data_IF_393156527290
#
_entry.id   IF_393156527290
#
_cell.length_a   1.000
_cell.length_b   1.000
_cell.length_c   1.000
_cell.angle_alpha   90.00
_cell.angle_beta   90.00
_cell.angle_gamma   90.00
#
_symmetry.space_group_name_H-M   'P 1'
#
loop_
_entity.id
_entity.type
_entity.pdbx_description
1 polymer ?
#
# COMPACT_ATOMS: atom_id res chain seq x y z
N UNK A 1 -17.23 11.72 -6.44
CA UNK A 1 -16.33 12.89 -6.14
C UNK A 1 -16.88 14.17 -7.59
N UNK A 2 -16.93 15.39 -6.90
CA UNK A 2 -17.75 16.22 -8.20
C UNK A 2 -16.52 16.96 -8.53
N UNK A 3 -16.23 17.12 -9.94
CA UNK A 3 -14.96 19.13 -9.91
C UNK A 3 -16.01 19.58 -9.64
N UNK A 4 -15.30 20.82 -9.95
CA UNK A 4 -15.80 22.90 -9.55
C UNK A 4 -16.68 23.00 -10.30
N UNK A 5 -16.82 22.34 -11.60
CA UNK A 5 -18.52 22.98 -12.38
C UNK A 5 -19.09 21.50 -12.04
N UNK A 6 -19.17 20.71 -11.01
CA UNK A 6 -20.00 19.59 -10.56
C UNK A 6 -20.71 18.75 -11.49
N UNK A 7 -19.36 18.47 -12.44
CA UNK A 7 -19.34 17.44 -13.18
C UNK A 7 -18.37 16.23 -12.30
N UNK A 8 -18.75 14.46 -12.79
CA UNK A 8 -17.89 13.79 -12.56
C UNK A 8 -16.53 13.93 -12.59
N UNK A 9 -15.71 14.01 -11.69
CA UNK A 9 -13.95 13.77 -11.63
C UNK A 9 -13.42 12.63 -12.60
N UNK A 10 -12.94 13.34 -13.54
CA UNK A 10 -12.17 12.46 -14.43
C UNK A 10 -10.91 11.70 -13.63
N UNK A 11 -10.61 10.56 -14.00
CA UNK A 11 -9.26 9.76 -13.69
C UNK A 11 -8.24 10.46 -14.00
N UNK A 12 -7.79 11.25 -14.95
CA UNK A 12 -7.12 12.31 -15.37
C UNK A 12 -7.11 13.41 -14.33
N UNK A 13 -8.25 14.06 -14.06
CA UNK A 13 -8.48 14.97 -13.49
C UNK A 13 -7.62 14.81 -11.94
N UNK A 14 -8.12 13.51 -11.37
CA UNK A 14 -7.67 12.89 -10.11
C UNK A 14 -5.84 12.85 -9.78
N UNK A 15 -5.57 12.66 -10.89
CA UNK A 15 -4.14 11.73 -11.12
C UNK A 15 -3.32 13.19 -11.14
N UNK A 16 -3.73 14.41 -11.81
CA UNK A 16 -2.62 15.84 -11.99
C UNK A 16 -3.32 16.26 -10.50
N UNK A 17 -3.89 16.13 -9.54
CA UNK A 17 -4.04 16.32 -8.36
C UNK A 17 -3.11 15.84 -7.32
N UNK A 18 -3.57 14.65 -7.79
CA UNK A 18 -2.51 13.92 -6.46
C UNK A 18 -1.22 13.89 -7.08
N UNK A 19 -0.38 14.37 -8.24
CA UNK A 19 0.54 14.12 -8.75
C UNK A 19 1.27 15.91 -8.28
N UNK A 20 0.18 16.48 -8.50
CA UNK A 20 0.85 18.37 -7.89
C UNK A 20 0.98 18.06 -6.26
N UNK A 21 0.17 17.14 -5.73
CA UNK A 21 0.15 17.62 -4.49
C UNK A 21 1.72 16.69 -3.89
N UNK A 22 2.33 15.18 -4.33
CA UNK A 22 2.87 14.94 -4.02
C UNK A 22 4.40 15.35 -4.40
N UNK A 23 4.57 16.38 -5.89
CA UNK A 23 5.39 17.50 -5.84
C UNK A 23 5.70 18.54 -5.03
N UNK A 24 4.17 19.21 -4.93
CA UNK A 24 4.59 20.09 -3.85
C UNK A 24 4.98 19.38 -2.06
N UNK A 25 4.92 18.60 -1.83
CA UNK A 25 5.29 17.75 -0.46
C UNK A 25 6.74 17.41 -0.37
N UNK A 26 7.39 17.50 -2.20
CA UNK A 26 9.09 16.89 -2.12
C UNK A 26 9.16 15.14 -2.01
N UNK A 27 7.68 14.40 -2.72
CA UNK A 27 7.43 13.12 -2.49
C UNK A 27 7.81 13.00 -4.21
N UNK A 28 9.19 11.74 -4.19
CA UNK A 28 9.76 11.37 -5.32
C UNK A 28 9.09 10.13 -6.03
N UNK A 29 9.37 9.98 -7.26
CA UNK A 29 8.92 8.00 -7.54
C UNK A 29 8.97 7.27 -6.48
N UNK A 30 8.46 6.08 -6.47
CA UNK A 30 8.24 4.80 -6.15
C UNK A 30 9.98 4.52 -5.68
N UNK A 31 9.99 3.13 -4.82
CA UNK A 31 11.13 2.55 -4.75
C UNK A 31 11.59 1.88 -5.95
N UNK A 32 10.59 0.74 -7.25
CA UNK A 32 10.56 0.24 -8.07
C UNK A 32 10.96 1.50 -9.43
N UNK A 33 10.39 2.75 -9.54
CA UNK A 33 10.94 3.85 -10.33
C UNK A 33 9.59 4.12 -11.34
N UNK A 34 8.56 4.03 -10.02
CA UNK A 34 6.80 4.31 -10.66
C UNK A 34 7.11 5.62 -10.09
N UNK A 35 6.20 6.81 -11.50
CA UNK A 35 6.01 8.03 -11.08
C UNK A 35 5.04 7.88 -10.15
N UNK A 36 4.68 9.29 -9.03
CA UNK A 36 3.94 9.50 -7.29
C UNK A 36 2.29 9.90 -8.61
N UNK A 37 1.84 8.81 -8.22
CA UNK A 37 0.56 9.50 -8.30
C UNK A 37 -0.68 8.47 -7.92
N UNK A 38 -1.68 8.28 -8.12
CA UNK A 38 -3.31 7.38 -7.14
C UNK A 38 -2.78 5.79 -7.18
N UNK A 39 -1.91 5.60 -7.92
CA UNK A 39 -1.34 3.74 -7.95
C UNK A 39 -0.24 3.77 -6.81
N UNK A 40 0.40 4.30 -6.96
CA UNK A 40 1.30 4.42 -5.77
C UNK A 40 0.69 4.72 -4.64
N UNK A 41 -0.39 5.29 -4.13
CA UNK A 41 -0.94 5.26 -2.78
C UNK A 41 -1.59 4.40 -2.30
N UNK A 42 -1.92 3.88 -3.64
CA UNK A 42 -2.84 2.67 -3.70
C UNK A 42 -1.57 0.94 -2.81
N UNK A 43 -0.22 1.39 -3.23
CA UNK A 43 0.36 0.21 -3.13
C UNK A 43 1.06 0.64 -1.37
N UNK A 44 1.03 1.84 -1.73
CA UNK A 44 1.06 2.44 0.22
C UNK A 44 0.32 1.81 1.26
N UNK A 45 -1.15 2.10 0.71
CA UNK A 45 -2.49 1.41 1.15
C UNK A 45 -1.48 0.02 1.96
N UNK A 46 -1.95 -0.58 0.66
CA UNK A 46 -1.52 -2.01 0.94
C UNK A 46 -0.23 -2.41 1.71
N UNK A 47 0.84 -1.71 1.49
CA UNK A 47 1.74 -1.83 2.37
C UNK A 47 1.82 -2.15 4.11
N UNK A 48 1.36 -0.24 4.55
CA UNK A 48 1.32 -0.28 5.53
C UNK A 48 0.18 -1.06 6.20
N UNK A 49 -1.04 -1.40 5.81
CA UNK A 49 -1.91 -2.25 6.18
C UNK A 49 -1.22 -3.57 6.87
N UNK A 50 -0.35 -4.38 5.13
CA UNK A 50 -0.22 -5.88 5.78
C UNK A 50 1.36 -5.75 7.07
N UNK A 51 1.92 -4.69 6.85
CA UNK A 51 3.03 -4.46 7.65
C UNK A 51 2.84 -3.80 9.21
N UNK A 52 1.41 -2.89 9.22
CA UNK A 52 1.27 -2.22 10.27
C UNK A 52 2.16 -1.23 10.82
N UNK A 53 2.33 -0.52 9.52
CA UNK A 53 3.35 0.46 9.33
C UNK A 53 2.40 1.92 9.46
N UNK A 54 3.38 2.59 9.74
CA UNK A 54 2.32 4.37 9.26
C UNK A 54 1.28 4.58 10.37
N UNK A 55 0.80 5.91 9.80
CA UNK A 55 -0.74 5.97 10.63
C UNK A 55 -1.78 5.50 10.60
N UNK A 56 -1.87 4.57 10.02
CA UNK A 56 -3.32 3.98 8.78
C UNK A 56 -3.39 2.75 9.94
N UNK A 57 -2.30 2.03 10.44
CA UNK A 57 -2.74 0.21 11.02
C UNK A 57 -1.76 0.49 12.34
N UNK A 58 -2.12 0.11 13.60
CA UNK A 58 -1.47 -0.12 14.69
C UNK A 58 -0.70 -1.56 15.02
N UNK A 59 -1.26 -2.74 14.20
CA UNK A 59 -0.89 -3.87 13.94
C UNK A 59 -1.06 -4.23 12.51
N UNK A 60 -0.10 -5.29 12.20
CA UNK A 60 -0.59 -5.68 11.24
C UNK A 60 -1.67 -6.69 10.34
N UNK A 61 -2.33 -6.18 9.56
CA UNK A 61 -3.61 -6.37 8.96
C UNK A 61 -3.82 -8.04 8.26
N UNK A 62 -4.71 -8.70 8.41
CA UNK A 62 -4.47 -10.38 7.39
C UNK A 62 -4.46 -9.74 6.02
N UNK A 63 -4.34 -11.05 5.11
CA UNK A 63 -3.94 -10.45 4.14
C UNK A 63 -4.96 -10.87 3.14
N UNK A 64 -5.92 -11.60 3.89
CA UNK A 64 -7.10 -11.87 2.74
C UNK A 64 -8.13 -10.55 2.84
N UNK A 65 -7.82 -10.22 4.48
CA UNK A 65 -8.71 -9.11 4.72
C UNK A 65 -8.17 -7.73 3.67
N UNK A 66 -6.80 -7.83 3.58
CA UNK A 66 -6.30 -6.26 3.09
C UNK A 66 -6.56 -6.81 1.42
N UNK A 67 -6.58 -7.67 0.89
CA UNK A 67 -7.09 -8.23 -0.23
C UNK A 67 -8.59 -7.98 -0.53
N UNK A 68 -9.65 -8.06 -0.16
CA UNK A 68 -10.97 -7.47 -0.28
C UNK A 68 -11.00 -6.07 0.02
N UNK A 69 -10.33 -5.19 0.95
CA UNK A 69 -10.51 -3.91 1.11
C UNK A 69 -9.66 -3.71 -0.29
N UNK A 70 -8.70 -4.16 -1.10
CA UNK A 70 -8.12 -3.48 -2.22
C UNK A 70 -8.93 -4.10 -3.44
N UNK A 71 -9.70 -4.82 -3.39
CA UNK A 71 -10.98 -5.29 -4.32
C UNK A 71 -9.93 -6.34 -5.28
N UNK A 72 -8.93 -7.16 -4.86
CA UNK A 72 -8.31 -7.66 -5.29
C UNK A 72 -8.81 -9.27 -6.02
N UNK A 73 -9.42 -9.84 -7.28
CA UNK A 73 -9.91 -11.28 -7.18
C UNK A 73 -8.51 -12.33 -7.08
N UNK A 74 -7.61 -12.25 -6.43
CA UNK A 74 -6.27 -12.75 -6.86
C UNK A 74 -5.49 -12.69 -5.56
N UNK A 75 -5.20 -13.43 -4.34
CA UNK A 75 -4.63 -13.49 -3.45
C UNK A 75 -2.64 -12.93 -4.20
N UNK A 76 -2.52 -13.30 -4.68
CA UNK A 76 -1.20 -13.64 -5.41
C UNK A 76 -1.25 -11.94 -5.75
N UNK A 77 -2.06 -10.99 -6.56
CA UNK A 77 -1.57 -9.92 -6.22
C UNK A 77 -1.36 -9.37 -5.08
N UNK A 78 -2.23 -9.71 -3.78
CA UNK A 78 -1.96 -8.89 -2.46
C UNK A 78 -0.28 -9.37 -2.26
N UNK A 79 0.31 -10.53 -2.48
CA UNK A 79 1.33 -11.28 -1.73
C UNK A 79 2.16 -10.29 -1.75
N UNK A 80 2.32 -9.23 -3.02
CA UNK A 80 3.60 -7.87 -3.31
C UNK A 80 3.82 -7.43 -1.70
N UNK A 81 2.69 -7.25 -1.36
CA UNK A 81 3.10 -6.21 0.06
C UNK A 81 3.73 -7.65 1.27
N UNK A 82 3.72 -8.65 0.92
CA UNK A 82 4.39 -10.01 2.33
C UNK A 82 5.81 -10.28 1.68
N UNK A 83 6.11 -9.63 1.84
CA UNK A 83 7.82 -10.07 0.66
C UNK A 83 8.48 -10.09 2.30
N UNK A 84 8.67 -11.37 2.89
CA UNK A 84 9.43 -11.16 4.29
C UNK A 84 10.67 -10.69 3.75
N UNK A 85 11.10 -9.75 5.33
CA UNK A 85 13.12 -9.70 4.96
C UNK A 85 13.68 -10.72 5.72
N UNK A 86 14.92 -10.66 5.67
CA UNK A 86 15.56 -12.04 6.31
C UNK A 86 15.63 -11.84 7.85
N UNK A 87 15.11 -10.69 8.41
CA UNK A 87 14.34 -10.66 9.80
C UNK A 87 13.11 -11.07 10.47
N UNK A 88 12.48 -10.86 9.14
CA UNK A 88 11.05 -11.68 9.21
C UNK A 88 10.94 -13.56 9.15
N UNK A 89 11.79 -13.16 8.41
CA UNK A 89 11.88 -14.97 7.93
C UNK A 89 12.92 -15.83 9.40
N UNK A 90 13.76 -15.14 10.80
CA UNK A 90 14.56 -15.53 11.14
C UNK A 90 14.22 -15.36 12.47
N UNK A 91 12.79 -14.49 12.78
CA UNK A 91 12.08 -14.37 14.09
C UNK A 91 10.33 -15.55 13.77
N UNK A 92 10.51 -15.80 12.47
CA UNK A 92 9.86 -17.13 12.65
C UNK A 92 10.51 -18.44 12.57
N UNK A 93 11.50 -18.49 12.61
CA UNK A 93 12.45 -20.12 12.63
C UNK A 93 12.59 -19.57 14.63
N UNK A 94 12.83 -18.51 15.51
CA UNK A 94 12.99 -18.09 16.42
C UNK A 94 11.63 -18.66 17.13
N UNK A 95 10.60 -18.55 16.78
CA UNK A 95 9.97 -18.99 17.76
C UNK A 95 9.34 -20.32 17.55
N UNK A 96 9.85 -21.53 16.63
CA UNK A 96 9.84 -22.91 16.10
C UNK A 96 10.46 -23.51 17.15
N UNK A 97 11.51 -22.51 17.77
CA UNK A 97 12.86 -23.22 18.25
C UNK A 97 12.92 -23.35 20.25
N UNK A 98 11.69 -23.56 20.64
CA UNK A 98 11.62 -23.66 22.13
C UNK A 98 10.25 -25.42 22.01
N UNK A 99 11.37 -26.27 22.50
CA UNK A 99 11.06 -26.94 23.25
C UNK A 99 11.22 -26.48 24.90
N UNK A 100 9.90 -26.99 25.30
CA UNK A 100 10.12 -27.29 26.75
C UNK A 100 9.17 -28.63 26.72
#
# INVERSE_FOLDING_TARGET
MRNRDDAALSTRAANGVVTALGAAAGTGPADDGEAFGPHVLRHTFGTDLVRGRGELATAPVDVVLVAELMGHADLNTTRCYTLPGEADKTRALDVLTIDR
#
